data_IF_615317452592
#
_entry.id   IF_615317452592
#
_cell.length_a   1.000
_cell.length_b   1.000
_cell.length_c   1.000
_cell.angle_alpha   90.00
_cell.angle_beta   90.00
_cell.angle_gamma   90.00
#
_symmetry.space_group_name_H-M   'P 1'
#
loop_
_entity.id
_entity.type
_entity.pdbx_description
1 polymer ?
#
# COMPACT_ATOMS: atom_id res chain seq x y z
N UNK A 1 15.43 3.63 20.16
CA UNK A 1 15.45 3.15 18.67
C UNK A 1 17.46 2.64 18.41
N UNK A 2 17.84 1.91 18.64
CA UNK A 2 19.41 1.55 18.29
C UNK A 2 19.25 1.83 16.34
N UNK A 3 20.14 3.13 15.99
CA UNK A 3 20.10 3.37 15.06
C UNK A 3 21.31 2.22 14.14
N UNK A 4 20.35 2.06 12.68
CA UNK A 4 20.94 1.06 11.88
C UNK A 4 22.49 1.25 11.77
N UNK A 5 23.10 0.30 12.02
CA UNK A 5 24.82 0.96 11.64
C UNK A 5 25.15 1.28 10.62
N UNK A 6 25.21 2.51 9.90
CA UNK A 6 25.39 2.36 8.75
C UNK A 6 26.84 2.12 7.74
N UNK A 7 27.67 1.82 8.60
CA UNK A 7 28.96 1.17 8.78
C UNK A 7 29.42 -0.13 8.28
N UNK A 8 29.04 -1.15 8.36
CA UNK A 8 28.86 -2.54 7.89
C UNK A 8 28.37 -2.98 6.22
N UNK A 9 30.02 -2.86 5.40
CA UNK A 9 29.27 -3.27 3.91
C UNK A 9 28.25 -4.83 3.84
N UNK A 10 27.62 -4.44 2.81
CA UNK A 10 26.68 -5.68 2.32
C UNK A 10 27.84 -7.27 2.38
N UNK A 11 26.95 -8.37 2.45
CA UNK A 11 27.76 -9.57 2.15
C UNK A 11 28.67 -9.48 0.83
N UNK A 12 28.08 -9.02 -0.10
CA UNK A 12 28.83 -8.68 -1.81
C UNK A 12 30.13 -7.96 -1.92
N UNK A 13 30.30 -6.99 -0.54
CA UNK A 13 31.44 -6.03 -0.71
C UNK A 13 31.32 -5.02 -1.44
N UNK A 14 30.45 -4.61 -2.16
CA UNK A 14 30.06 -3.58 -3.00
C UNK A 14 29.50 -2.46 -2.16
N UNK A 15 29.62 -0.87 -1.56
CA UNK A 15 29.16 -0.28 -1.36
C UNK A 15 27.62 0.03 -1.60
N UNK A 16 27.21 -0.11 -2.62
CA UNK A 16 25.74 0.47 -3.04
C UNK A 16 24.81 -0.82 -3.44
N UNK A 17 25.65 -1.87 -2.19
CA UNK A 17 24.39 -3.30 -2.62
C UNK A 17 23.96 -3.36 -1.14
N UNK A 18 23.90 -2.17 0.05
CA UNK A 18 22.98 -2.36 1.11
C UNK A 18 21.66 -2.39 0.82
N UNK A 19 20.88 -3.12 1.58
CA UNK A 19 19.71 -3.78 1.69
C UNK A 19 18.66 -1.89 2.18
N UNK A 20 17.46 -1.01 1.10
CA UNK A 20 16.69 -0.56 2.03
C UNK A 20 15.85 -0.98 3.01
N UNK A 21 15.50 0.18 3.71
CA UNK A 21 14.12 -0.58 4.64
C UNK A 21 13.06 -1.28 4.50
N UNK A 22 12.39 -1.05 3.41
CA UNK A 22 11.77 -1.80 2.57
C UNK A 22 11.91 -2.93 2.15
N UNK A 23 13.48 -2.87 1.41
CA UNK A 23 13.77 -4.49 1.32
C UNK A 23 14.61 -5.50 2.55
N UNK A 24 14.90 -4.22 3.54
CA UNK A 24 15.13 -5.55 4.98
C UNK A 24 13.60 -6.31 5.14
N UNK A 25 12.69 -5.69 5.34
CA UNK A 25 11.02 -5.70 5.79
C UNK A 25 10.79 -6.89 4.46
N UNK A 26 11.39 -6.92 3.22
CA UNK A 26 10.38 -7.60 2.34
C UNK A 26 11.43 -8.85 2.61
N UNK A 27 12.68 -9.00 3.44
CA UNK A 27 13.21 -10.23 3.12
C UNK A 27 12.79 -10.84 4.79
N UNK A 28 12.69 -10.39 5.73
CA UNK A 28 12.16 -10.58 7.12
C UNK A 28 10.87 -11.62 6.54
N UNK A 29 9.99 -10.89 5.78
CA UNK A 29 8.39 -11.10 5.69
C UNK A 29 9.00 -12.71 4.91
N UNK A 30 9.49 -12.58 3.75
CA UNK A 30 9.53 -13.72 2.47
C UNK A 30 10.41 -15.05 3.39
N UNK A 31 11.07 -14.89 4.01
CA UNK A 31 11.96 -15.56 4.89
C UNK A 31 11.57 -16.34 6.16
N UNK A 32 10.16 -15.63 6.59
CA UNK A 32 9.46 -16.21 7.40
C UNK A 32 8.31 -17.31 7.03
N UNK A 33 7.95 -16.47 5.75
CA UNK A 33 6.68 -17.35 5.00
C UNK A 33 7.11 -18.44 4.08
N UNK A 34 8.60 -18.84 3.65
CA UNK A 34 9.00 -20.25 2.86
C UNK A 34 9.94 -20.71 3.87
N UNK A 35 10.25 -20.37 5.11
CA UNK A 35 11.00 -21.22 5.99
C UNK A 35 12.27 -20.99 5.56
N UNK A 36 12.83 -19.95 5.11
CA UNK A 36 14.32 -19.46 4.14
C UNK A 36 14.74 -18.19 5.04
N UNK A 37 16.02 -18.71 5.62
CA UNK A 37 16.51 -18.06 6.90
C UNK A 37 18.32 -17.57 5.98
N UNK A 38 18.27 -18.09 4.65
CA UNK A 38 19.01 -18.15 3.98
C UNK A 38 18.51 -17.14 2.55
N UNK A 39 17.89 -17.06 2.66
CA UNK A 39 17.88 -15.34 1.41
C UNK A 39 18.83 -14.60 2.01
N UNK A 40 19.16 -14.10 0.48
CA UNK A 40 20.26 -13.05 0.50
C UNK A 40 20.08 -12.22 -0.24
N UNK A 41 20.33 -11.07 -0.37
CA UNK A 41 20.12 -9.95 -1.34
C UNK A 41 21.04 -9.95 -2.68
N UNK A 42 20.68 -10.29 -4.48
CA UNK A 42 21.55 -10.22 -5.08
C UNK A 42 22.18 -9.03 -5.33
N UNK A 43 22.89 -8.68 -6.04
CA UNK A 43 23.61 -7.65 -5.98
C UNK A 43 23.84 -7.53 -7.74
N UNK A 44 23.17 -6.28 -8.02
CA UNK A 44 22.88 -5.57 -9.30
C UNK A 44 24.34 -5.35 -10.28
N UNK A 45 25.39 -5.66 -9.27
CA UNK A 45 27.04 -5.98 -9.83
C UNK A 45 27.71 -7.12 -10.12
N UNK A 46 26.28 -8.08 -9.77
CA UNK A 46 27.13 -9.40 -9.98
C UNK A 46 26.72 -9.95 -11.96
N UNK A 47 28.25 -10.29 -12.30
CA UNK A 47 28.74 -10.41 -13.75
C UNK A 47 27.55 -11.21 -13.90
N UNK A 48 26.77 -12.78 -13.30
CA UNK A 48 26.23 -13.53 -13.94
C UNK A 48 24.92 -13.25 -13.96
N UNK A 49 24.15 -11.74 -13.10
CA UNK A 49 22.78 -10.99 -13.56
C UNK A 49 23.05 -9.82 -14.63
N UNK A 50 23.74 -9.55 -14.93
CA UNK A 50 24.50 -8.03 -15.21
C UNK A 50 23.57 -8.03 -17.14
N UNK A 51 22.77 -7.11 -17.14
CA UNK A 51 22.46 -6.90 -18.22
C UNK A 51 21.05 -6.95 -18.30
N UNK A 52 20.08 -7.58 -17.13
CA UNK A 52 18.81 -8.15 -17.44
C UNK A 52 17.85 -7.41 -16.21
N UNK A 53 16.70 -8.02 -16.07
CA UNK A 53 16.05 -8.02 -14.47
C UNK A 53 16.36 -8.90 -13.71
N UNK A 54 16.85 -8.54 -12.56
CA UNK A 54 17.48 -9.22 -11.10
C UNK A 54 16.64 -9.03 -10.46
N UNK A 55 16.77 -10.26 -10.00
CA UNK A 55 15.49 -10.81 -8.75
C UNK A 55 16.17 -10.11 -7.20
N UNK A 56 15.06 -9.80 -6.51
CA UNK A 56 15.95 -8.77 -5.17
C UNK A 56 16.46 -9.92 -4.29
N UNK A 57 16.30 -11.24 -3.93
CA UNK A 57 16.73 -12.30 -3.27
C UNK A 57 17.25 -13.20 -4.08
N UNK A 58 17.83 -14.39 -3.31
CA UNK A 58 18.10 -15.65 -3.65
C UNK A 58 18.88 -16.33 -2.16
N UNK A 59 18.44 -17.27 -2.17
CA UNK A 59 19.43 -18.76 -1.72
C UNK A 59 19.25 -20.39 -2.64
N UNK A 60 19.57 -21.06 -2.14
CA UNK A 60 19.95 -22.35 -2.68
C UNK A 60 18.48 -22.91 -3.36
N UNK A 61 17.08 -22.83 -2.41
CA UNK A 61 15.67 -22.95 -2.63
C UNK A 61 15.01 -21.87 -3.21
N UNK A 62 15.29 -20.83 -2.97
CA UNK A 62 14.39 -19.81 -3.62
C UNK A 62 15.03 -18.94 -4.05
N UNK A 63 14.73 -17.91 -5.65
CA UNK A 63 14.64 -17.08 -6.01
C UNK A 63 13.69 -15.83 -5.89
N UNK A 64 13.31 -14.96 -5.52
CA UNK A 64 12.87 -13.86 -4.44
C UNK A 64 12.23 -12.47 -5.25
N UNK A 65 11.46 -12.46 -6.07
CA UNK A 65 11.45 -10.67 -6.83
C UNK A 65 10.61 -10.09 -5.68
N UNK A 66 10.77 -8.84 -5.61
CA UNK A 66 9.78 -7.70 -4.74
C UNK A 66 9.43 -7.00 -5.39
N UNK A 67 7.62 -6.30 -4.92
CA UNK A 67 6.96 -5.81 -5.63
C UNK A 67 6.15 -4.39 -4.67
N UNK A 68 6.74 -3.48 -4.87
CA UNK A 68 5.56 -2.43 -3.94
C UNK A 68 4.70 -2.59 -4.66
N UNK A 69 3.19 -2.47 -4.20
CA UNK A 69 1.99 -1.97 -4.40
C UNK A 69 1.31 -0.53 -4.60
N UNK A 70 2.55 0.36 -5.21
CA UNK A 70 2.09 1.51 -4.92
C UNK A 70 1.59 2.60 -6.43
N UNK A 71 0.91 3.69 -5.47
CA UNK A 71 0.36 4.84 -6.99
C UNK A 71 1.35 5.64 -6.49
N UNK A 72 1.87 5.91 -8.18
CA UNK A 72 3.31 7.21 -8.32
C UNK A 72 2.80 8.69 -7.97
N UNK A 73 1.06 8.26 -9.10
CA UNK A 73 0.21 9.59 -8.79
C UNK A 73 -0.16 9.92 -7.02
N UNK A 74 -0.36 8.97 -6.35
CA UNK A 74 -0.76 9.44 -4.61
C UNK A 74 0.43 10.20 -3.99
N UNK A 75 1.73 9.41 -4.83
CA UNK A 75 3.03 9.62 -3.50
C UNK A 75 3.18 10.95 -4.51
N UNK A 76 3.01 11.30 -5.40
CA UNK A 76 3.47 12.58 -5.83
C UNK A 76 2.06 13.70 -5.73
N UNK A 77 0.99 13.18 -5.11
CA UNK A 77 -0.26 13.88 -4.38
C UNK A 77 0.52 14.31 -3.06
N UNK A 78 0.68 13.32 -2.34
CA UNK A 78 1.13 13.73 -1.35
C UNK A 78 2.32 14.58 -1.08
N UNK A 79 3.60 13.85 -1.82
CA UNK A 79 4.49 15.05 -1.95
C UNK A 79 4.23 16.76 -2.08
N UNK A 80 3.71 16.95 -2.94
CA UNK A 80 2.81 18.50 -3.20
C UNK A 80 1.86 18.97 -2.44
N UNK A 81 1.39 18.38 -1.71
CA UNK A 81 0.27 18.40 -0.27
C UNK A 81 1.38 19.01 0.70
N UNK A 82 2.25 18.03 0.94
CA UNK A 82 3.28 18.56 2.72
C UNK A 82 4.12 19.68 1.99
N UNK A 83 4.74 19.66 0.60
CA UNK A 83 5.03 20.88 0.27
C UNK A 83 4.65 22.83 0.73
N UNK A 84 3.22 22.25 0.51
CA UNK A 84 2.53 23.62 0.94
C UNK A 84 2.53 24.66 2.15
N UNK A 85 3.02 25.56 2.03
CA UNK A 85 2.70 26.68 3.12
C UNK A 85 2.38 26.33 4.14
N UNK A 86 1.08 26.32 3.65
CA UNK A 86 -0.02 26.13 4.90
C UNK A 86 -0.48 24.32 4.62
N UNK A 87 0.14 23.85 5.65
CA UNK A 87 -0.05 21.76 5.38
C UNK A 87 -1.78 21.52 5.61
N UNK A 88 -2.59 22.68 5.78
CA UNK A 88 -3.91 22.97 6.13
C UNK A 88 -4.53 23.85 5.60
N UNK A 89 -6.22 23.83 5.47
CA UNK A 89 -7.13 24.41 4.78
C UNK A 89 -7.97 25.25 5.93
N UNK A 90 -7.75 26.57 6.15
CA UNK A 90 -8.15 27.28 7.07
C UNK A 90 -9.89 27.04 6.93
N UNK A 91 -10.55 27.14 8.25
CA UNK A 91 -12.28 27.22 7.57
C UNK A 91 -12.50 27.86 8.99
N UNK A 92 -13.08 29.42 8.67
CA UNK A 92 -13.67 29.85 9.90
C UNK A 92 -14.95 29.26 10.49
N UNK A 93 -15.63 28.93 9.86
CA UNK A 93 -17.15 28.55 10.10
C UNK A 93 -16.77 27.03 11.11
N UNK A 94 -15.52 26.23 10.99
CA UNK A 94 -15.53 25.03 12.15
C UNK A 94 -15.41 25.57 13.58
N UNK A 95 -15.69 24.84 13.90
CA UNK A 95 -15.31 24.79 15.59
C UNK A 95 -13.76 24.03 15.81
N UNK A 96 -13.65 22.76 14.74
CA UNK A 96 -12.34 22.19 14.64
C UNK A 96 -11.42 22.45 14.09
N UNK A 97 -10.15 21.58 13.98
CA UNK A 97 -9.32 20.94 13.09
C UNK A 97 -9.77 19.71 12.98
N UNK A 98 -10.13 19.31 11.29
CA UNK A 98 -10.19 18.11 11.22
C UNK A 98 -8.99 17.23 10.26
N UNK A 99 -8.88 16.00 10.56
CA UNK A 99 -7.98 15.08 9.94
C UNK A 99 -9.01 14.42 8.69
N UNK A 100 -9.00 14.36 7.73
CA UNK A 100 -9.98 13.81 6.76
C UNK A 100 -9.02 12.95 5.88
N UNK A 101 -9.23 11.70 5.39
CA UNK A 101 -8.64 10.58 4.69
C UNK A 101 -10.10 10.93 3.41
N UNK A 102 -9.58 10.99 2.15
CA UNK A 102 -10.57 11.19 0.66
C UNK A 102 -10.06 10.28 -0.18
N UNK A 103 -10.70 9.59 -0.81
CA UNK A 103 -10.33 8.77 -2.21
C UNK A 103 -9.66 9.47 -3.08
N UNK A 104 -8.84 9.69 -3.35
CA UNK A 104 -7.94 10.81 -4.69
C UNK A 104 -7.59 9.94 -6.03
N UNK A 105 -8.00 8.67 -6.09
CA UNK A 105 -8.16 7.94 -6.88
C UNK A 105 -8.49 8.68 -8.72
N UNK A 106 -9.59 9.26 -8.42
CA UNK A 106 -10.08 10.34 -9.80
C UNK A 106 -9.38 12.00 -9.51
N UNK A 107 -8.65 11.98 -8.54
CA UNK A 107 -8.07 13.26 -8.50
C UNK A 107 -6.68 13.24 -9.17
N UNK A 108 -6.34 11.92 -8.56
CA UNK A 108 -4.86 11.57 -8.80
C UNK A 108 -4.40 11.63 -10.62
N UNK A 109 -5.12 11.42 -11.44
CA UNK A 109 -4.56 11.67 -12.61
C UNK A 109 -5.52 12.92 -12.85
N UNK A 110 -5.63 14.04 -12.53
CA UNK A 110 -5.66 15.10 -12.67
C UNK A 110 -4.67 16.10 -12.18
N UNK A 111 -4.14 15.95 -11.30
CA UNK A 111 -3.49 16.56 -9.74
C UNK A 111 -2.45 17.22 -10.09
N UNK A 112 -1.31 17.00 -10.59
CA UNK A 112 -0.82 17.95 -11.10
C UNK A 112 0.05 17.91 -10.01
N UNK A 113 -0.24 18.04 -8.79
CA UNK A 113 0.06 19.26 -7.62
C UNK A 113 -0.56 20.35 -7.16
N UNK A 114 -1.52 20.70 -8.77
CA UNK A 114 -2.29 21.86 -8.31
C UNK A 114 -3.64 21.95 -7.59
N UNK A 115 -3.74 22.52 -6.03
CA UNK A 115 -4.65 22.52 -5.34
C UNK A 115 -5.87 22.94 -5.60
N UNK A 116 -5.48 24.02 -6.90
CA UNK A 116 -7.01 24.85 -7.60
C UNK A 116 -7.48 23.38 -8.88
N UNK A 117 -7.59 22.41 -9.43
CA UNK A 117 -8.17 21.82 -10.49
C UNK A 117 -9.50 21.30 -9.73
N UNK A 118 -10.49 21.46 -10.24
CA UNK A 118 -11.90 21.19 -10.32
C UNK A 118 -12.51 19.85 -9.32
N UNK A 119 -11.65 19.10 -9.50
CA UNK A 119 -11.47 17.45 -8.63
C UNK A 119 -11.13 17.93 -7.07
N UNK A 120 -10.29 18.34 -7.20
CA UNK A 120 -9.66 18.83 -5.38
C UNK A 120 -10.71 19.94 -4.80
N UNK A 121 -11.06 21.07 -5.62
CA UNK A 121 -12.39 21.82 -5.33
C UNK A 121 -13.41 21.43 -4.45
N UNK A 122 -13.61 20.38 -5.70
CA UNK A 122 -14.81 19.09 -5.32
C UNK A 122 -14.80 18.56 -3.89
N UNK A 123 -13.61 17.71 -4.04
CA UNK A 123 -13.45 17.33 -2.67
C UNK A 123 -13.08 17.92 -1.19
N UNK A 124 -12.60 19.19 -1.46
CA UNK A 124 -12.93 20.32 -0.42
C UNK A 124 -14.38 20.62 -0.19
N UNK A 125 -15.03 21.46 -1.30
CA UNK A 125 -16.23 21.29 -0.97
C UNK A 125 -17.03 20.50 -0.34
N UNK A 126 -17.12 19.22 -0.66
CA UNK A 126 -17.54 18.31 0.00
C UNK A 126 -17.55 17.97 1.05
N UNK A 127 -16.19 17.91 1.14
CA UNK A 127 -15.39 17.64 3.05
C UNK A 127 -15.99 18.67 3.82
N UNK A 128 -15.92 19.90 3.10
CA UNK A 128 -16.44 21.15 4.50
C UNK A 128 -17.68 20.66 4.33
N UNK A 129 -19.04 20.44 3.68
CA UNK A 129 -20.42 20.08 3.82
C UNK A 129 -20.59 19.21 4.63
N UNK A 130 -19.76 17.94 4.84
CA UNK A 130 -19.42 17.07 5.24
C UNK A 130 -19.46 17.26 7.17
N UNK A 131 -18.32 18.14 7.24
CA UNK A 131 -17.81 18.70 8.75
C UNK A 131 -18.59 19.46 9.16
N UNK A 132 -19.55 20.50 8.22
CA UNK A 132 -20.66 21.00 9.10
C UNK A 132 -21.73 20.81 9.21
N UNK A 133 -22.01 19.58 9.00
CA UNK A 133 -22.85 18.70 9.07
C UNK A 133 -22.68 17.71 10.46
N UNK A 134 -21.77 17.25 10.27
CA UNK A 134 -21.06 16.48 11.49
C UNK A 134 -20.88 17.44 12.91
N UNK A 135 -20.46 18.65 13.00
CA UNK A 135 -20.67 19.89 14.13
C UNK A 135 -21.62 20.03 14.17
N UNK A 136 -22.64 20.13 13.54
CA UNK A 136 -24.24 21.09 13.98
C UNK A 136 -24.79 19.77 14.72
N UNK A 137 -24.53 18.69 14.53
CA UNK A 137 -24.81 17.43 15.36
C UNK A 137 -23.87 16.83 16.39
N UNK A 138 -22.94 17.77 16.75
CA UNK A 138 -21.95 17.43 18.15
C UNK A 138 -21.07 16.36 17.59
N UNK A 139 -21.05 15.43 16.64
CA UNK A 139 -20.39 14.59 15.89
C UNK A 139 -18.67 15.25 15.88
N UNK A 140 -17.76 14.05 16.42
CA UNK A 140 -16.34 14.55 16.05
C UNK A 140 -15.42 13.59 15.58
N UNK A 141 -16.78 12.28 14.75
CA UNK A 141 -15.86 11.40 14.44
C UNK A 141 -16.90 10.42 13.24
N UNK A 142 -16.50 10.74 12.00
CA UNK A 142 -17.52 10.34 10.46
C UNK A 142 -18.08 8.51 11.09
N UNK A 143 -17.09 8.38 11.71
CA UNK A 143 -17.27 6.76 11.72
C UNK A 143 -18.41 6.28 12.71
N UNK A 144 -18.59 7.24 13.39
CA UNK A 144 -19.73 7.07 14.42
C UNK A 144 -20.92 7.63 13.39
N UNK A 145 -21.43 7.93 12.65
CA UNK A 145 -22.62 8.99 11.90
C UNK A 145 -22.70 7.72 10.99
N UNK A 146 -23.30 6.41 11.06
CA UNK A 146 -23.45 5.39 10.11
C UNK A 146 -24.71 5.69 8.70
N UNK A 147 -25.20 6.01 9.70
CA UNK A 147 -26.98 6.93 8.86
C UNK A 147 -26.64 7.97 7.64
N UNK A 148 -25.51 8.51 7.98
CA UNK A 148 -25.68 10.09 7.27
C UNK A 148 -24.03 9.93 6.05
N UNK A 149 -23.15 8.83 6.96
CA UNK A 149 -22.15 8.27 5.84
C UNK A 149 -22.46 8.08 4.10
N UNK A 150 -22.97 7.46 3.74
CA UNK A 150 -23.80 7.19 2.70
C UNK A 150 -24.28 8.54 1.56
N UNK A 151 -24.29 9.44 2.17
CA UNK A 151 -24.73 10.69 1.27
C UNK A 151 -23.77 11.37 0.95
N UNK A 152 -22.65 11.03 1.60
CA UNK A 152 -21.54 11.58 1.36
C UNK A 152 -20.18 11.16 1.12
N UNK A 153 -20.27 9.31 0.57
CA UNK A 153 -19.36 8.53 0.28
C UNK A 153 -19.64 9.15 -1.49
N UNK A 154 -20.24 8.56 -1.93
CA UNK A 154 -20.26 9.30 -3.69
C UNK A 154 -19.17 9.56 -4.30
N UNK A 155 -19.41 11.50 -3.29
CA UNK A 155 -18.22 12.52 -3.46
C UNK A 155 -16.68 13.21 -2.95
N UNK A 156 -16.47 12.05 -1.72
CA UNK A 156 -15.46 11.63 -1.39
C UNK A 156 -14.77 10.52 -1.22
N UNK A 157 -15.42 9.53 -2.02
CA UNK A 157 -14.75 8.34 -2.60
C UNK A 157 -14.72 7.12 -1.61
N UNK A 158 -14.31 6.05 -1.60
CA UNK A 158 -13.77 5.05 -0.97
C UNK A 158 -12.93 5.01 0.54
N UNK A 159 -13.07 4.72 1.28
CA UNK A 159 -12.39 4.91 2.16
C UNK A 159 -12.70 6.03 3.47
N UNK A 160 -12.78 7.23 2.74
CA UNK A 160 -13.30 8.40 3.31
C UNK A 160 -13.99 8.61 5.09
N UNK A 161 -13.09 9.00 5.61
CA UNK A 161 -13.52 9.37 7.00
C UNK A 161 -12.59 10.82 7.23
N UNK A 162 -13.65 11.49 8.25
CA UNK A 162 -12.85 12.51 9.17
C UNK A 162 -12.90 12.20 10.72
N UNK A 163 -11.94 12.44 11.57
CA UNK A 163 -12.05 13.14 12.85
C UNK A 163 -11.18 14.67 13.41
N UNK A 164 -11.57 14.76 14.49
CA UNK A 164 -11.40 16.08 14.97
C UNK A 164 -10.03 15.34 15.20
N UNK A 165 -8.67 16.56 14.95
CA UNK A 165 -7.49 16.58 15.88
C UNK A 165 -7.81 17.19 17.06
N UNK A 166 -7.47 16.31 18.89
CA UNK A 166 -7.31 17.21 19.65
C UNK A 166 -5.91 17.87 19.66
N UNK A 167 -5.73 18.89 20.39
CA UNK A 167 -5.08 19.37 21.54
C UNK A 167 -3.77 20.31 19.60
N UNK A 168 -4.20 20.13 18.86
CA UNK A 168 -3.69 20.92 17.44
C UNK A 168 -3.11 22.27 17.81
N UNK A 169 -1.80 23.32 17.61
CA UNK A 169 -1.27 24.57 17.55
C UNK A 169 -1.91 25.37 16.29
N UNK A 170 -2.75 24.62 15.20
CA UNK A 170 -3.07 24.68 13.96
C UNK A 170 -4.99 25.05 14.42
N UNK A 171 -5.40 26.12 14.02
CA UNK A 171 -6.93 27.02 14.13
C UNK A 171 -7.80 26.04 13.38
N UNK A 172 -9.25 25.73 13.38
CA UNK A 172 -10.25 25.02 12.90
C UNK A 172 -9.47 24.79 11.05
N UNK A 173 -10.00 23.94 10.53
CA UNK A 173 -9.52 23.53 9.27
C UNK A 173 -9.99 22.28 9.13
N UNK A 174 -9.62 22.02 7.38
CA UNK A 174 -8.90 20.73 7.05
C UNK A 174 -7.42 20.03 7.37
N UNK A 175 -7.00 19.00 7.59
CA UNK A 175 -5.63 18.30 7.23
C UNK A 175 -6.43 17.25 6.06
N UNK A 176 -5.86 17.05 5.04
CA UNK A 176 -6.12 16.38 3.59
C UNK A 176 -5.10 15.29 3.73
N UNK A 177 -5.88 14.00 3.98
CA UNK A 177 -4.64 12.40 3.63
C UNK A 177 -5.50 12.22 2.17
N UNK A 178 -4.66 11.42 1.26
CA UNK A 178 -5.57 11.38 0.25
C UNK A 178 -5.13 9.49 0.57
N UNK A 179 -5.87 8.52 -0.29
CA UNK A 179 -5.69 7.12 -0.36
C UNK A 179 -6.10 7.39 -1.89
N UNK A 180 -5.73 6.00 -2.68
CA UNK A 180 -6.25 5.81 -4.26
C UNK A 180 -6.49 4.22 -3.61
N UNK A 181 -8.21 4.19 -4.01
CA UNK A 181 -8.60 3.02 -4.01
C UNK A 181 -8.54 2.56 -5.14
N UNK A 182 -9.50 3.29 -6.45
CA UNK A 182 -9.84 3.06 -7.60
C UNK A 182 -11.11 2.07 -8.03
N UNK A 183 -11.49 1.57 -6.49
CA UNK A 183 -12.78 0.93 -6.51
C UNK A 183 -13.51 0.73 -5.48
N UNK A 184 -14.73 0.53 -5.20
CA UNK A 184 -15.41 0.40 -3.62
C UNK A 184 -14.89 -1.65 -3.32
N UNK A 185 -14.89 -0.73 -2.13
CA UNK A 185 -14.66 -2.56 -1.17
C UNK A 185 -15.76 -2.89 -1.21
N UNK A 186 -15.90 -4.27 -1.34
CA UNK A 186 -17.08 -5.12 -1.24
C UNK A 186 -16.96 -6.03 0.25
N UNK A 187 -15.92 -6.01 0.86
CA UNK A 187 -15.87 -6.70 1.91
C UNK A 187 -15.21 -8.46 1.59
N UNK A 188 -15.81 -8.70 0.23
CA UNK A 188 -15.34 -9.86 -0.01
C UNK A 188 -14.04 -10.17 -0.52
N UNK A 189 -13.28 -11.40 0.34
CA UNK A 189 -11.96 -11.77 -0.03
C UNK A 189 -11.82 -11.82 -1.35
N UNK A 190 -12.46 -12.79 -2.10
CA UNK A 190 -12.39 -12.73 -3.47
C UNK A 190 -12.21 -11.86 -4.31
N UNK A 191 -12.87 -10.73 -3.89
CA UNK A 191 -13.21 -9.65 -5.05
C UNK A 191 -12.10 -9.01 -4.66
N UNK A 192 -11.77 -8.32 -3.61
CA UNK A 192 -11.04 -7.34 -2.89
C UNK A 192 -9.68 -7.87 -3.03
N UNK A 193 -8.98 -9.25 -2.74
CA UNK A 193 -7.69 -9.47 -2.87
C UNK A 193 -7.51 -10.93 -4.20
N UNK A 194 -8.27 -11.68 -4.33
CA UNK A 194 -8.09 -12.44 -5.61
C UNK A 194 -8.09 -11.73 -7.07
N UNK A 195 -9.31 -11.38 -6.84
CA UNK A 195 -9.40 -10.55 -8.53
C UNK A 195 -8.52 -8.98 -8.57
N UNK A 196 -8.23 -8.23 -7.65
CA UNK A 196 -7.35 -7.08 -7.65
C UNK A 196 -5.89 -7.99 -8.08
N UNK A 197 -5.87 -9.26 -7.47
CA UNK A 197 -4.00 -9.68 -7.54
C UNK A 197 -4.02 -10.24 -8.98
N UNK A 198 -5.44 -10.74 -9.32
CA UNK A 198 -5.20 -11.77 -10.73
C UNK A 198 -5.10 -10.14 -11.92
N UNK A 199 -6.03 -9.30 -11.45
CA UNK A 199 -5.32 -8.32 -12.57
C UNK A 199 -4.47 -7.70 -12.44
N UNK A 200 -3.33 -7.49 -11.53
CA UNK A 200 -2.37 -7.02 -11.46
C UNK A 200 -1.44 -7.81 -11.95
N UNK A 201 -1.51 -9.32 -12.23
CA UNK A 201 -0.95 -10.34 -12.53
C UNK A 201 -1.29 -10.08 -13.88
N UNK A 202 -2.04 -10.02 -14.26
CA UNK A 202 -2.27 -10.32 -15.97
C UNK A 202 -2.19 -8.97 -17.03
N UNK A 203 -1.48 -7.83 -16.13
CA UNK A 203 -1.00 -6.21 -16.17
C UNK A 203 0.04 -6.36 -16.76
N UNK A 204 0.50 -5.20 -17.34
CA UNK A 204 1.89 -5.33 -17.91
C UNK A 204 2.50 -5.36 -16.88
N UNK A 205 2.36 -4.42 -15.67
CA UNK A 205 3.02 -4.23 -14.60
C UNK A 205 3.68 -5.71 -14.21
N UNK A 206 3.33 -6.59 -14.08
CA UNK A 206 3.87 -7.58 -13.31
C UNK A 206 5.16 -8.31 -14.59
N UNK A 207 5.26 -7.76 -15.78
CA UNK A 207 6.22 -8.15 -17.01
C UNK A 207 7.57 -8.43 -16.35
N UNK A 208 7.96 -7.03 -15.69
CA UNK A 208 9.58 -6.80 -14.84
C UNK A 208 9.69 -7.86 -13.99
N UNK A 209 8.27 -8.40 -13.11
CA UNK A 209 9.38 -9.39 -11.83
C UNK A 209 9.09 -10.51 -12.71
N UNK A 210 7.67 -11.12 -13.77
CA UNK A 210 8.10 -12.09 -14.44
C UNK A 210 9.29 -12.43 -14.94
N UNK A 211 10.08 -11.45 -15.92
CA UNK A 211 11.22 -11.31 -16.07
C UNK A 211 12.60 -11.50 -15.19
N UNK A 212 12.68 -11.22 -13.86
CA UNK A 212 13.24 -11.35 -12.90
C UNK A 212 13.95 -12.59 -12.63
N UNK A 213 12.69 -13.36 -12.59
CA UNK A 213 12.27 -14.70 -11.94
C UNK A 213 12.65 -15.77 -13.34
N UNK A 214 12.49 -15.32 -14.44
CA UNK A 214 12.37 -16.72 -15.80
C UNK A 214 13.87 -16.91 -15.73
N UNK A 215 13.99 -18.46 -16.12
CA UNK A 215 14.86 -19.25 -16.31
C UNK A 215 15.37 -19.51 -15.17
N UNK A 216 15.73 -18.92 -14.14
CA UNK A 216 16.72 -19.07 -13.10
C UNK A 216 15.87 -20.35 -11.97
N UNK A 217 17.17 -21.14 -11.68
CA UNK A 217 16.99 -21.95 -11.04
C UNK A 217 16.39 -22.08 -9.68
N UNK A 218 15.91 -22.88 -8.70
CA UNK A 218 14.87 -22.97 -7.83
C UNK A 218 13.29 -22.63 -8.17
N UNK A 219 12.82 -22.24 -6.93
CA UNK A 219 11.63 -21.67 -6.71
C UNK A 219 11.06 -20.52 -6.78
N UNK A 220 10.35 -20.25 -7.73
CA UNK A 220 9.97 -18.82 -8.31
C UNK A 220 9.03 -18.03 -7.38
N UNK A 221 9.84 -16.84 -6.53
CA UNK A 221 8.65 -16.41 -5.44
C UNK A 221 8.48 -15.32 -5.67
N UNK A 222 6.85 -14.42 -6.23
CA UNK A 222 7.18 -13.06 -5.98
C UNK A 222 6.17 -12.75 -4.71
N UNK A 223 6.89 -11.70 -4.27
CA UNK A 223 6.57 -10.80 -3.11
C UNK A 223 6.13 -9.74 -3.29
N UNK A 224 4.33 -9.31 -2.92
CA UNK A 224 3.94 -7.86 -2.96
C UNK A 224 3.54 -7.29 -1.84
N UNK A 225 4.35 -6.13 -1.63
CA UNK A 225 4.27 -5.28 -0.77
C UNK A 225 3.18 -4.48 -0.96
N UNK A 226 2.05 -4.77 0.10
CA UNK A 226 1.04 -3.78 -0.38
C UNK A 226 1.08 -2.71 0.61
N UNK A 227 0.36 -1.61 -0.15
CA UNK A 227 0.56 0.04 0.03
C UNK A 227 -0.72 0.37 0.58
N UNK A 228 -0.95 0.66 1.62
CA UNK A 228 -1.98 2.55 1.49
C UNK A 228 -1.64 3.44 0.70
N UNK A 229 -0.31 3.61 0.00
CA UNK A 229 -0.03 4.78 -0.74
C UNK A 229 -0.54 4.33 -2.32
N UNK A 230 -1.84 3.22 -2.63
CA UNK A 230 -1.79 2.63 -3.81
C UNK A 230 -3.00 1.76 -3.48
N UNK A 231 -2.73 1.34 -4.78
CA UNK A 231 -4.19 0.25 -5.10
C UNK A 231 -4.54 -0.74 -4.21
N UNK A 232 -3.38 -0.77 -3.49
CA UNK A 232 -3.62 -1.92 -2.60
C UNK A 232 -4.50 -1.70 -1.50
N UNK A 233 -4.74 -0.17 -0.95
CA UNK A 233 -5.36 -0.06 0.51
C UNK A 233 -6.98 -1.11 0.54
N UNK A 234 -7.70 -1.42 -0.76
CA UNK A 234 -8.47 -2.35 -0.47
C UNK A 234 -8.42 -3.42 0.11
N UNK A 235 -7.16 -4.43 -0.23
CA UNK A 235 -6.95 -5.40 0.15
C UNK A 235 -6.50 -5.50 1.38
N UNK A 236 -5.76 -4.14 1.51
CA UNK A 236 -4.99 -4.22 3.38
C UNK A 236 -6.63 -4.16 4.24
N UNK A 237 -7.17 -3.00 3.74
CA UNK A 237 -8.61 -3.20 4.36
C UNK A 237 -9.43 -4.33 4.51
N UNK A 238 -9.69 -5.16 3.96
CA UNK A 238 -10.48 -5.90 3.99
C UNK A 238 -10.00 -7.19 5.09
N UNK A 239 -8.65 -7.21 4.67
CA UNK A 239 -7.76 -8.12 5.49
C UNK A 239 -7.99 -8.14 6.42
N UNK A 240 -7.86 -6.26 7.28
CA UNK A 240 -7.67 -6.23 9.05
C UNK A 240 -9.17 -6.27 9.36
N UNK A 241 -10.31 -6.74 8.61
CA UNK A 241 -11.72 -7.05 8.44
C UNK A 241 -12.45 -8.15 8.89
N UNK A 242 -11.21 -9.03 8.12
CA UNK A 242 -11.78 -10.70 8.06
C UNK A 242 -10.59 -11.24 9.09
N UNK A 243 -10.00 -11.15 9.92
CA UNK A 243 -8.72 -11.52 10.88
C UNK A 243 -9.23 -13.59 10.78
N UNK A 244 -7.84 -13.89 10.13
CA UNK A 244 -7.74 -15.08 10.05
C UNK A 244 -8.62 -15.86 8.78
N UNK A 245 -9.18 -15.46 8.15
CA UNK A 245 -9.70 -15.47 6.67
C UNK A 245 -9.07 -16.01 5.64
N UNK A 246 -9.02 -16.66 4.49
CA UNK A 246 -8.37 -16.24 3.50
C UNK A 246 -9.51 -16.52 2.31
N UNK A 247 -8.95 -16.17 0.99
CA UNK A 247 -9.96 -15.79 -0.25
C UNK A 247 -10.37 -17.61 -0.60
N UNK A 248 -11.47 -17.91 -0.78
CA UNK A 248 -11.71 -19.39 -1.70
C UNK A 248 -11.59 -19.40 -2.99
N UNK A 249 -11.48 -18.26 -3.94
CA UNK A 249 -11.19 -18.36 -5.34
C UNK A 249 -9.19 -18.53 -5.29
N UNK A 250 -8.66 -19.34 -6.63
CA UNK A 250 -7.70 -19.42 -6.51
C UNK A 250 -7.18 -18.53 -7.90
N UNK A 251 -5.63 -18.45 -7.63
CA UNK A 251 -5.27 -17.31 -8.13
C UNK A 251 -4.55 -18.08 -9.72
N UNK A 252 -4.25 -18.11 -10.68
CA UNK A 252 -4.27 -17.94 -11.97
C UNK A 252 -2.47 -17.64 -12.03
N UNK A 253 -1.59 -18.49 -11.35
CA UNK A 253 -0.10 -17.64 -11.30
C UNK A 253 0.57 -17.86 -12.66
N UNK A 254 1.18 -16.78 -13.20
CA UNK A 254 2.35 -17.13 -14.77
C UNK A 254 3.26 -18.03 -14.64
N UNK A 255 3.59 -19.00 -15.02
CA UNK A 255 4.45 -19.85 -15.53
C UNK A 255 5.89 -19.84 -14.87
N UNK A 256 6.15 -18.16 -14.61
CA UNK A 256 7.58 -18.03 -14.02
C UNK A 256 7.29 -17.67 -12.28
N UNK A 257 6.20 -18.02 -12.16
CA UNK A 257 5.40 -17.77 -11.40
C UNK A 257 5.09 -18.95 -9.98
N UNK A 258 5.91 -19.59 -8.74
CA UNK A 258 5.46 -20.96 -8.24
C UNK A 258 4.62 -20.30 -6.90
N UNK A 259 5.22 -19.28 -6.40
CA UNK A 259 4.68 -18.93 -4.94
C UNK A 259 4.38 -17.03 -5.29
N UNK A 260 3.22 -16.78 -4.51
CA UNK A 260 2.82 -15.60 -4.47
C UNK A 260 2.86 -15.45 -2.93
N UNK A 261 3.57 -14.07 -2.62
CA UNK A 261 3.18 -14.00 -1.05
C UNK A 261 2.84 -12.59 -1.20
N UNK A 262 1.98 -11.90 -0.09
CA UNK A 262 1.37 -10.97 -0.11
C UNK A 262 1.16 -10.19 1.00
N UNK A 263 2.20 -9.40 1.35
CA UNK A 263 2.19 -9.11 2.52
C UNK A 263 1.63 -7.47 3.08
N UNK A 264 1.13 -7.20 3.97
CA UNK A 264 0.69 -5.92 4.41
C UNK A 264 2.02 -5.76 5.92
N UNK A 265 1.44 -4.65 6.60
CA UNK A 265 1.73 -4.69 7.91
C UNK A 265 1.26 -5.95 9.12
N UNK A 266 0.42 -6.19 8.78
CA UNK A 266 -0.15 -6.83 10.06
C UNK A 266 -0.45 -8.61 9.52
N UNK A 267 -0.42 -8.53 7.98
CA UNK A 267 -0.28 -10.36 7.67
C UNK A 267 0.19 -10.53 6.48
N UNK A 268 0.85 -12.10 6.37
CA UNK A 268 1.00 -12.30 5.18
C UNK A 268 0.20 -13.55 4.76
N UNK A 269 0.14 -13.70 3.08
CA UNK A 269 -0.45 -14.03 2.67
C UNK A 269 0.16 -14.91 1.61
N UNK A 270 -0.16 -16.32 2.07
CA UNK A 270 0.86 -17.11 0.55
C UNK A 270 0.17 -18.02 -0.49
N UNK A 271 0.31 -17.86 -1.67
CA UNK A 271 -0.72 -18.78 -2.33
C UNK A 271 0.24 -19.54 -2.93
N UNK A 272 -0.02 -21.05 -3.42
CA UNK A 272 0.61 -22.04 -4.27
C UNK A 272 -0.41 -22.49 -4.91
N UNK A 273 -0.40 -23.10 -6.18
CA UNK A 273 -1.39 -23.57 -6.98
C UNK A 273 -2.22 -24.74 -6.37
N UNK A 274 -1.15 -25.52 -6.45
CA UNK A 274 -1.45 -26.95 -5.44
C UNK A 274 -1.95 -26.69 -4.02
N UNK A 275 -1.34 -25.58 -2.94
CA UNK A 275 -2.03 -25.86 -1.63
C UNK A 275 -2.74 -25.00 -1.28
N UNK A 276 -3.41 -23.74 -2.70
CA UNK A 276 -4.58 -22.86 -1.76
C UNK A 276 -3.52 -21.50 -1.13
N UNK A 277 -5.02 -20.91 -0.54
CA UNK A 277 -4.03 -19.46 0.07
C UNK A 277 -3.62 -20.40 1.71
N UNK A 278 -2.67 -19.42 2.34
CA UNK A 278 -2.59 -19.79 3.56
C UNK A 278 -2.31 -17.95 3.94
N UNK A 279 -2.91 -18.32 5.74
CA UNK A 279 -2.20 -16.77 5.96
C UNK A 279 -2.02 -16.30 6.94
N UNK A 280 -0.75 -15.95 7.53
CA UNK A 280 0.01 -15.84 8.97
C UNK A 280 0.24 -14.38 9.51
N UNK A 281 0.40 -14.10 10.34
CA UNK A 281 0.35 -12.78 11.24
C UNK A 281 2.13 -12.20 10.49
N UNK A 282 2.03 -11.41 10.21
CA UNK A 282 3.56 -10.68 9.88
C UNK A 282 4.09 -10.60 11.22
N UNK A 283 5.35 -10.92 10.93
CA UNK A 283 6.68 -10.50 12.18
C UNK A 283 6.27 -9.27 12.50
N UNK A 284 6.90 -9.05 13.99
CA UNK A 284 7.27 -7.62 13.97
C UNK A 284 8.19 -6.72 13.24
N UNK A 285 7.91 -5.50 13.25
CA UNK A 285 9.38 -4.50 12.48
C UNK A 285 10.49 -5.26 13.35
N UNK A 286 11.88 -4.45 12.72
CA UNK A 286 13.06 -4.89 13.53
C UNK A 286 13.33 -3.48 14.14
#
# INVERSE_FOLDING_TARGET
>A
MKKVDDTTPAPCGHRGCRLKPSEVRAQLLASTALDDPDLTRVCDQDEAVAGGAIPDFRSRRHVVEVKELTSQALRRFIDLYEALPQRYIPKYSFRYLWAVSVDVSRAAGAYGGNPKTPEVKTLIATSTQLIEDLESRGIINSLADHENFPKYAKALGFYSNCAVVPDSPLGPGILLSGTISGQARTLDLDYDVTAFLQDWLDSEQSTNARQSLAGRAGIHVLVLMASLDGPAAGLIHTLRETPGEVPAAALRLPDDIDVLIVTTNIDVLRFTPNGGWLRHTAPPPP
#
